data_IF_511027621494
#
_entry.id   IF_511027621494
#
_cell.length_a   1.000
_cell.length_b   1.000
_cell.length_c   1.000
_cell.angle_alpha   90.00
_cell.angle_beta   90.00
_cell.angle_gamma   90.00
#
_symmetry.space_group_name_H-M   'P 1'
#
loop_
_entity.id
_entity.type
_entity.pdbx_description
1 polymer ?
#
# COMPACT_ATOMS: atom_id res chain seq x y z
N UNK A 1 -8.07 -3.26 -3.26
CA UNK A 1 -6.43 -3.22 -2.86
C UNK A 1 -6.48 -4.69 -2.78
N UNK A 2 -5.56 -4.92 -3.81
CA UNK A 2 -4.70 -6.62 -3.32
C UNK A 2 -3.59 -6.13 -2.95
N UNK A 3 -3.66 -6.46 -1.53
CA UNK A 3 -2.09 -5.77 -1.20
C UNK A 3 -1.16 -7.49 -1.01
N UNK A 4 -0.42 -7.93 -1.35
CA UNK A 4 0.67 -9.06 -1.08
C UNK A 4 1.01 -8.54 0.29
N UNK A 5 0.66 -9.39 1.68
CA UNK A 5 1.35 -8.84 3.04
C UNK A 5 2.51 -9.37 3.32
N UNK A 6 3.19 -10.54 2.66
CA UNK A 6 4.47 -11.15 1.67
C UNK A 6 5.46 -10.25 1.53
N UNK A 7 5.35 -8.86 1.05
CA UNK A 7 6.56 -8.52 0.23
C UNK A 7 7.40 -7.51 1.14
N UNK A 8 8.28 -7.47 1.58
CA UNK A 8 9.40 -6.75 2.10
C UNK A 8 9.55 -5.49 1.41
N UNK A 9 8.66 -4.60 1.41
CA UNK A 9 8.67 -2.83 0.76
C UNK A 9 10.10 -2.22 1.44
N UNK A 10 11.17 -1.84 0.36
CA UNK A 10 12.18 -0.55 1.72
C UNK A 10 11.48 0.14 1.68
N UNK A 11 10.31 1.13 0.39
CA UNK A 11 9.65 2.22 0.77
C UNK A 11 8.27 2.18 0.85
N UNK A 12 7.91 2.38 2.02
CA UNK A 12 6.43 2.05 2.32
C UNK A 12 5.35 3.12 1.20
N UNK A 13 4.23 2.82 0.67
CA UNK A 13 3.46 3.60 0.06
C UNK A 13 2.85 4.58 0.57
N UNK A 14 3.07 5.06 1.46
CA UNK A 14 2.18 5.76 2.77
C UNK A 14 1.78 7.14 2.17
N UNK A 15 2.52 8.08 1.38
CA UNK A 15 1.61 8.72 0.35
C UNK A 15 0.76 8.61 -0.33
N UNK A 16 1.23 7.31 -1.22
CA UNK A 16 0.07 7.17 -2.15
C UNK A 16 -1.29 6.92 -1.91
N UNK A 17 -0.90 5.78 -0.33
CA UNK A 17 -1.93 5.49 0.26
C UNK A 17 -2.95 6.55 1.25
N UNK A 18 -2.48 7.66 1.50
CA UNK A 18 -2.71 9.11 1.79
C UNK A 18 -3.63 9.22 0.83
N UNK A 19 -3.15 9.62 -0.34
CA UNK A 19 -3.83 10.06 -1.37
C UNK A 19 -4.85 9.13 -1.95
N UNK A 20 -4.86 8.09 -1.79
CA UNK A 20 -6.29 6.85 -2.36
C UNK A 20 -7.40 7.24 -1.03
N UNK A 21 -7.25 7.18 0.16
CA UNK A 21 -7.93 7.42 0.96
C UNK A 21 -8.57 8.65 0.91
N UNK A 22 -7.96 9.69 0.59
CA UNK A 22 -8.74 11.05 0.88
C UNK A 22 -9.40 11.32 -0.75
N UNK A 23 -8.96 10.72 -1.49
CA UNK A 23 -10.16 10.67 -2.53
C UNK A 23 -11.00 9.55 -3.14
N UNK A 24 -11.24 8.77 -1.96
CA UNK A 24 -11.87 7.76 -1.85
C UNK A 24 -12.33 6.53 -2.99
N UNK A 25 -10.71 6.76 -3.48
CA UNK A 25 -10.42 5.95 -4.42
C UNK A 25 -10.21 4.77 -4.37
N UNK A 26 -11.79 3.74 -5.01
CA UNK A 26 -11.31 2.26 -4.94
C UNK A 26 -10.62 1.54 -5.60
N UNK A 27 -9.28 1.62 -5.13
CA UNK A 27 -7.97 1.62 -6.01
C UNK A 27 -7.79 -0.56 -5.98
N UNK A 28 -8.40 -0.72 -7.29
CA UNK A 28 -8.31 -2.27 -8.27
C UNK A 28 -6.73 -2.16 -8.50
N UNK A 29 -5.67 -1.86 -7.36
CA UNK A 29 -4.35 -2.40 -7.36
C UNK A 29 -4.04 -3.17 -6.92
N UNK A 30 -2.75 -4.36 -7.52
CA UNK A 30 -1.69 -5.22 -6.89
C UNK A 30 -0.58 -4.32 -6.62
N UNK A 31 -0.47 -3.92 -5.36
CA UNK A 31 0.67 -3.75 -4.46
C UNK A 31 1.82 -5.18 -4.88
N UNK A 32 2.42 -4.95 -6.24
CA UNK A 32 3.51 -5.79 -6.16
C UNK A 32 5.14 -5.38 -5.46
N UNK A 33 5.12 -6.11 -4.21
CA UNK A 33 6.24 -7.09 -3.73
C UNK A 33 6.99 -8.12 -4.30
N UNK A 34 7.99 -7.73 -5.45
CA UNK A 34 8.88 -8.79 -6.04
C UNK A 34 10.03 -8.96 -5.28
N UNK A 35 10.66 -9.59 -5.21
CA UNK A 35 12.13 -10.17 -5.22
C UNK A 35 12.94 -9.94 -5.93
N UNK A 36 12.94 -9.25 -6.83
CA UNK A 36 13.69 -8.36 -8.28
C UNK A 36 13.58 -6.84 -7.89
N UNK A 37 12.29 -6.59 -6.93
CA UNK A 37 12.15 -5.07 -7.00
C UNK A 37 11.68 -4.40 -6.01
N UNK A 38 12.24 -4.17 -4.78
CA UNK A 38 11.97 -3.64 -3.75
C UNK A 38 11.45 -2.58 -3.37
N UNK A 39 10.88 -2.08 -4.66
CA UNK A 39 10.00 -0.46 -4.45
C UNK A 39 8.34 -1.21 -4.69
N UNK A 40 7.49 -0.23 -3.87
CA UNK A 40 6.37 -0.21 -3.90
C UNK A 40 5.99 0.05 -5.51
N UNK A 41 5.19 -0.96 -6.21
CA UNK A 41 4.75 -0.50 -7.83
C UNK A 41 2.99 -0.32 -7.95
N UNK A 42 2.58 -0.38 -8.78
CA UNK A 42 1.31 0.00 -9.38
C UNK A 42 1.46 -0.20 -10.54
N UNK A 43 0.48 -1.41 -10.43
CA UNK A 43 0.06 -2.09 -12.55
C UNK A 43 -0.78 -0.88 -13.09
N UNK A 44 -0.98 -0.72 -13.92
CA UNK A 44 -1.88 -0.06 -14.77
C UNK A 44 -2.63 -1.05 -15.49
N UNK A 45 -4.31 -0.41 -15.85
CA UNK A 45 -4.90 -1.50 -16.54
C UNK A 45 -5.04 -1.74 -18.11
N UNK A 46 -4.17 -0.98 -18.93
CA UNK A 46 -3.67 -0.99 -20.30
C UNK A 46 -2.05 -1.80 -20.07
N UNK A 47 -2.07 -2.49 -18.88
CA UNK A 47 -0.02 -3.05 -18.93
C UNK A 47 0.51 -1.93 -18.57
N UNK A 48 1.91 -2.29 -17.80
CA UNK A 48 2.70 -1.25 -17.64
C UNK A 48 2.64 -0.79 -16.11
N UNK A 49 3.66 -0.55 -15.18
CA UNK A 49 3.87 -0.61 -13.79
C UNK A 49 4.32 0.85 -13.53
N UNK A 50 3.80 1.40 -13.00
CA UNK A 50 4.14 2.97 -11.68
C UNK A 50 4.83 2.58 -10.63
N UNK A 51 6.08 2.69 -10.47
CA UNK A 51 7.02 2.24 -9.59
C UNK A 51 7.25 4.18 -8.76
N UNK A 52 7.26 3.90 -7.26
CA UNK A 52 7.72 4.74 -6.02
C UNK A 52 6.33 5.46 -5.96
N UNK A 53 6.81 5.65 -4.18
CA UNK A 53 5.12 6.72 -3.66
C UNK A 53 4.54 7.49 -4.18
N UNK A 54 5.46 8.57 -4.74
CA UNK A 54 4.83 9.99 -4.66
C UNK A 54 4.39 9.63 -6.44
N UNK A 55 5.02 8.61 -7.20
CA UNK A 55 4.54 8.56 -8.74
C UNK A 55 3.19 7.96 -9.00
N UNK A 56 2.99 7.07 -7.82
CA UNK A 56 1.75 6.32 -7.53
C UNK A 56 1.02 7.04 -6.46
N UNK A 57 0.84 8.12 -6.14
CA UNK A 57 0.08 9.22 -5.58
C UNK A 57 -0.32 10.06 -6.92
N UNK A 58 0.98 10.71 -7.39
CA UNK A 58 0.00 11.35 -8.84
C UNK A 58 -0.65 10.94 -9.57
N UNK A 59 -0.49 9.53 -9.81
CA UNK A 59 -1.24 8.65 -10.60
C UNK A 59 -2.69 8.47 -10.13
N UNK A 60 -2.58 8.42 -8.67
CA UNK A 60 -4.17 8.09 -7.81
C UNK A 60 -4.83 9.51 -7.76
N UNK A 61 -3.95 10.48 -8.15
CA UNK A 61 -5.09 12.00 -8.39
C UNK A 61 -5.66 12.35 -9.43
N UNK A 62 -4.82 11.63 -10.47
CA UNK A 62 -5.15 12.43 -12.08
C UNK A 62 -6.24 11.44 -12.36
N UNK A 63 -6.44 10.25 -12.09
CA UNK A 63 -7.80 9.33 -11.79
C UNK A 63 -8.99 9.81 -11.01
N UNK A 64 -8.80 10.47 -9.95
CA UNK A 64 -9.51 10.70 -9.36
C UNK A 64 -10.73 12.07 -9.82
N UNK A 65 -12.05 11.85 -9.99
CA UNK A 65 -12.71 12.66 -10.75
C UNK A 65 -12.71 13.90 -10.05
N UNK A 66 -11.66 14.54 -10.53
CA UNK A 66 -12.04 16.07 -9.86
C UNK A 66 -11.19 17.22 -10.80
N UNK A 67 -11.54 18.15 -11.57
CA UNK A 67 -11.19 19.30 -12.36
C UNK A 67 -10.12 20.11 -11.13
N UNK A 68 -8.76 19.88 -10.80
CA UNK A 68 -7.82 21.03 -10.03
C UNK A 68 -7.31 21.74 -11.03
N UNK A 69 -7.38 23.07 -10.61
CA UNK A 69 -7.13 23.80 -10.87
C UNK A 69 -5.71 23.87 -11.49
N UNK A 70 -5.02 23.63 -12.76
CA UNK A 70 -3.45 24.22 -13.53
C UNK A 70 -2.79 24.72 -12.30
N UNK A 71 -3.23 25.89 -11.71
CA UNK A 71 -2.43 26.90 -11.01
C UNK A 71 -2.11 25.64 -9.57
N UNK A 72 -2.97 25.14 -9.34
CA UNK A 72 -3.06 24.44 -7.78
C UNK A 72 -1.95 23.21 -8.12
N UNK A 73 -2.73 22.46 -9.36
CA UNK A 73 -1.19 21.91 -9.74
C UNK A 73 0.17 22.06 -9.69
N UNK A 74 0.46 23.03 -10.42
CA UNK A 74 1.63 23.68 -10.21
C UNK A 74 2.30 23.79 -9.30
N UNK A 75 1.18 24.11 -8.17
CA UNK A 75 1.98 24.86 -7.06
C UNK A 75 1.94 23.28 -6.05
N UNK A 76 1.18 22.26 -6.13
CA UNK A 76 2.01 20.65 -5.89
C UNK A 76 2.64 20.19 -6.19
N UNK A 77 3.18 20.05 -7.90
CA UNK A 77 4.11 19.85 -8.19
C UNK A 77 5.38 20.11 -7.36
N UNK A 78 5.52 21.76 -7.29
CA UNK A 78 6.57 22.03 -6.89
C UNK A 78 6.93 22.11 -5.74
N UNK A 79 6.27 21.88 -4.84
CA UNK A 79 6.20 21.28 -3.04
C UNK A 79 6.82 19.39 -2.88
N UNK A 80 6.23 18.77 -3.97
CA UNK A 80 6.82 17.16 -4.46
C UNK A 80 8.50 17.30 -4.98
N UNK A 81 8.62 18.74 -5.66
CA UNK A 81 9.74 18.40 -5.85
C UNK A 81 10.62 18.71 -4.91
N UNK A 82 10.63 20.16 -4.19
CA UNK A 82 11.02 19.84 -2.70
C UNK A 82 11.07 19.34 -1.55
N UNK A 83 9.93 18.36 -1.55
CA UNK A 83 10.30 17.57 -0.73
C UNK A 83 11.33 16.28 -1.44
N UNK A 84 11.30 16.29 -2.70
CA UNK A 84 12.53 15.00 -2.74
C UNK A 84 13.63 15.63 -2.52
N UNK A 85 13.70 16.93 -3.20
CA UNK A 85 15.05 17.80 -2.81
C UNK A 85 15.78 17.48 -1.39
N UNK A 86 15.13 17.36 -0.54
CA UNK A 86 15.38 17.81 0.74
C UNK A 86 15.75 16.50 1.53
N UNK A 87 14.95 15.67 0.88
CA UNK A 87 15.49 14.16 1.74
C UNK A 87 16.49 13.16 1.32
N UNK A 88 17.36 14.10 0.51
CA UNK A 88 18.85 14.02 0.28
C UNK A 88 20.06 14.89 1.18
N UNK A 89 19.43 15.51 2.23
CA UNK A 89 19.60 15.94 3.24
C UNK A 89 19.76 15.32 4.80
N UNK A 90 20.77 15.42 5.06
CA UNK A 90 21.15 14.67 6.73
C UNK A 90 19.95 14.96 7.46
N UNK A 91 19.37 14.47 8.37
CA UNK A 91 17.72 14.66 9.04
C UNK A 91 18.38 15.84 9.52
N UNK A 92 19.30 16.31 10.77
CA UNK A 92 18.87 17.37 11.26
C UNK A 92 18.71 18.88 10.36
N UNK A 93 19.49 18.87 9.15
CA UNK A 93 19.56 19.40 8.15
C UNK A 93 18.31 19.97 7.47
N UNK A 94 17.60 18.52 7.14
CA UNK A 94 16.59 18.23 6.40
C UNK A 94 15.31 18.70 7.54
N UNK A 95 15.52 18.65 8.78
CA UNK A 95 14.28 19.18 9.77
C UNK A 95 14.64 20.58 10.24
N UNK A 96 15.67 20.85 10.22
CA UNK A 96 15.99 22.78 9.60
C UNK A 96 15.23 23.42 8.38
N UNK A 97 15.29 22.74 7.57
CA UNK A 97 15.23 23.40 6.44
C UNK A 97 13.73 22.95 5.91
N UNK A 98 12.86 21.95 6.57
CA UNK A 98 11.33 21.69 6.98
C UNK A 98 10.92 23.27 7.66
N UNK A 99 11.75 23.40 8.69
CA UNK A 99 10.72 24.02 9.44
C UNK A 99 10.59 25.16 8.93
N UNK A 100 12.02 25.98 8.92
CA UNK A 100 11.88 27.28 8.16
C UNK A 100 11.06 27.52 7.16
N UNK A 101 11.00 26.41 5.86
CA UNK A 101 10.36 26.79 4.98
C UNK A 101 8.84 26.93 5.46
N UNK A 102 8.36 25.90 6.10
CA UNK A 102 7.33 25.96 7.09
C UNK A 102 6.53 27.37 7.92
N UNK A 103 7.27 27.57 8.54
CA UNK A 103 7.44 28.73 9.37
C UNK A 103 6.95 30.21 8.50
N UNK A 104 7.41 30.03 7.24
CA UNK A 104 7.28 31.00 5.96
C UNK A 104 5.91 31.02 5.33
N UNK A 105 5.27 29.34 5.07
CA UNK A 105 4.69 29.42 4.04
C UNK A 105 3.36 29.15 4.88
N UNK A 106 3.53 28.77 6.19
CA UNK A 106 1.80 28.57 6.64
C UNK A 106 2.21 29.88 7.66
N UNK A 107 2.43 30.52 8.00
CA UNK A 107 2.10 31.78 8.89
C UNK A 107 0.57 32.14 8.88
N UNK A 108 0.04 32.18 7.28
CA UNK A 108 -1.55 32.65 7.85
C UNK A 108 -2.51 31.49 6.94
N UNK A 109 -1.66 30.64 7.05
CA UNK A 109 -2.26 28.57 6.03
C UNK A 109 -2.16 27.64 7.06
N UNK A 110 -3.35 26.83 6.95
CA UNK A 110 -3.09 25.68 7.16
C UNK A 110 -2.42 24.41 7.06
N UNK A 111 -2.93 24.70 4.71
CA UNK A 111 -1.89 23.69 4.40
C UNK A 111 -1.07 24.69 3.26
N UNK A 112 -0.62 23.51 2.57
CA UNK A 112 0.47 24.25 1.75
C UNK A 112 -0.36 25.13 0.24
N UNK A 113 -0.84 24.16 0.17
CA UNK A 113 -1.52 24.36 -1.29
C UNK A 113 -3.25 24.62 -0.67
N UNK A 114 -3.36 25.41 -1.12
CA UNK A 114 -5.53 25.65 -0.71
C UNK A 114 -5.96 25.66 0.49
N UNK A 115 -6.89 24.54 0.30
CA UNK A 115 -7.80 24.29 1.88
C UNK A 115 -7.62 23.32 2.71
N UNK A 116 -7.31 22.31 1.73
CA UNK A 116 -7.33 20.97 2.52
C UNK A 116 -6.33 20.24 2.37
N UNK A 117 -5.74 19.44 2.65
CA UNK A 117 -4.84 18.36 2.99
C UNK A 117 -4.22 17.95 1.42
N UNK A 118 -3.11 18.59 0.97
CA UNK A 118 -2.87 17.94 -0.67
C UNK A 118 -1.79 17.37 -0.71
N UNK A 119 -1.75 16.57 -1.78
CA UNK A 119 -0.47 15.84 -1.89
C UNK A 119 0.94 16.18 -1.21
N UNK A 120 1.14 17.72 -1.74
CA UNK A 120 2.06 18.98 -1.23
C UNK A 120 2.32 18.39 0.15
N UNK A 121 1.21 18.48 1.02
CA UNK A 121 1.52 18.19 2.53
C UNK A 121 2.38 17.02 2.71
N UNK A 122 1.36 15.89 2.17
CA UNK A 122 1.61 14.42 2.09
C UNK A 122 3.12 14.36 1.68
N UNK A 123 3.35 14.43 0.94
CA UNK A 123 5.18 14.62 0.65
C UNK A 123 6.06 15.58 1.41
N UNK A 124 5.92 16.91 1.62
CA UNK A 124 6.33 17.50 2.66
C UNK A 124 6.43 16.63 3.79
N UNK A 125 5.20 16.14 4.51
CA UNK A 125 5.85 15.54 5.84
C UNK A 125 6.34 14.02 5.64
N UNK A 126 6.33 13.58 4.69
CA UNK A 126 7.24 12.06 4.34
C UNK A 126 8.35 12.27 3.90
N UNK A 127 9.44 13.52 4.05
CA UNK A 127 10.37 14.14 4.12
C UNK A 127 10.75 14.23 5.58
N UNK A 128 9.82 14.61 6.84
CA UNK A 128 10.40 14.02 8.14
C UNK A 128 10.71 12.97 8.45
N UNK A 129 10.22 11.94 7.56
CA UNK A 129 9.89 10.05 7.66
C UNK A 129 8.35 9.86 8.24
N UNK A 130 7.43 10.79 7.95
CA UNK A 130 5.94 10.41 8.17
C UNK A 130 5.95 9.58 9.73
N UNK A 131 6.19 10.39 10.68
CA UNK A 131 5.91 9.87 12.39
C UNK A 131 4.35 10.33 11.67
N UNK A 132 3.79 8.76 12.41
CA UNK A 132 2.49 8.54 12.16
C UNK A 132 2.09 7.75 13.91
N UNK A 133 3.07 7.09 14.67
CA UNK A 133 2.76 6.81 15.82
C UNK A 133 3.40 7.85 16.68
N UNK A 134 2.17 7.95 18.46
CA UNK A 134 2.24 8.86 18.54
C UNK A 134 4.01 9.29 19.55
N UNK A 135 4.57 8.37 19.28
CA UNK A 135 6.36 8.55 19.92
C UNK A 135 6.86 9.16 18.96
N UNK A 136 6.84 8.47 17.98
CA UNK A 136 7.51 9.90 16.50
C UNK A 136 7.53 10.84 16.66
N UNK A 137 5.67 11.04 16.23
CA UNK A 137 5.29 12.49 15.90
C UNK A 137 5.18 13.27 17.31
N UNK A 138 5.67 12.80 18.79
CA UNK A 138 6.66 13.73 19.61
C UNK A 138 7.74 13.64 19.39
N UNK A 139 8.63 12.61 19.55
CA UNK A 139 9.63 12.74 18.93
C UNK A 139 10.65 13.73 17.65
N UNK A 140 9.51 14.11 16.83
CA UNK A 140 9.82 14.64 15.18
C UNK A 140 9.59 16.50 15.66
N UNK A 141 8.19 16.42 16.48
CA UNK A 141 7.61 17.81 17.16
C UNK A 141 8.74 18.64 17.90
N UNK A 142 9.16 17.64 18.50
CA UNK A 142 10.50 18.28 19.89
C UNK A 142 11.94 18.33 18.98
N UNK A 143 12.04 17.57 17.83
CA UNK A 143 13.25 17.97 17.09
C UNK A 143 13.43 18.86 16.65
N UNK A 144 12.06 19.56 16.41
CA UNK A 144 11.94 21.33 15.19
C UNK A 144 12.13 22.16 16.33
N UNK A 145 13.00 23.13 15.96
CA UNK A 145 13.38 24.06 16.42
C UNK A 145 12.23 24.90 17.43
N UNK A 146 12.15 25.75 18.89
CA UNK A 146 11.45 25.94 19.58
C UNK A 146 9.82 27.07 19.08
N UNK A 147 10.73 27.65 18.36
CA UNK A 147 10.30 28.92 17.79
C UNK A 147 9.46 28.52 16.52
N UNK A 148 9.94 27.83 15.87
CA UNK A 148 8.65 27.24 14.69
C UNK A 148 7.35 26.79 15.36
N UNK A 149 6.68 27.36 15.11
CA UNK A 149 5.35 27.28 16.32
C UNK A 149 4.10 27.10 14.36
N UNK A 150 4.34 27.76 13.25
CA UNK A 150 3.43 26.70 12.51
C UNK A 150 3.75 25.33 12.41
N UNK A 151 5.32 25.32 11.54
CA UNK A 151 6.27 24.04 11.38
C UNK A 151 5.51 23.10 12.37
N UNK A 152 5.81 23.10 13.59
CA UNK A 152 4.99 22.25 15.08
C UNK A 152 3.56 22.32 14.96
N UNK A 153 3.01 23.04 14.62
CA UNK A 153 1.68 22.95 14.62
C UNK A 153 0.96 21.92 13.24
N UNK A 154 1.61 22.16 12.06
CA UNK A 154 1.03 21.71 11.15
C UNK A 154 1.90 20.45 10.93
N UNK A 155 2.44 20.18 12.16
CA UNK A 155 3.20 18.36 11.87
C UNK A 155 2.36 17.94 12.68
N UNK A 156 1.60 18.22 14.22
CA UNK A 156 0.98 18.02 14.95
C UNK A 156 -0.44 17.64 14.02
N UNK A 157 -0.41 18.36 13.22
CA UNK A 157 -1.96 18.07 12.27
C UNK A 157 -1.89 16.89 11.55
N UNK A 158 -1.16 16.91 10.76
CA UNK A 158 -0.80 16.07 9.98
C UNK A 158 -0.62 14.58 10.43
N UNK A 159 -0.07 14.28 11.60
CA UNK A 159 0.14 12.96 12.84
C UNK A 159 -1.42 12.70 13.28
N UNK A 160 -1.97 13.98 13.36
CA UNK A 160 -3.78 13.45 14.05
C UNK A 160 -4.62 13.24 12.44
N UNK A 161 -4.42 13.23 11.65
CA UNK A 161 -4.96 13.20 9.90
C UNK A 161 -5.42 11.83 10.28
N UNK A 162 -6.90 11.55 9.93
CA UNK A 162 -7.18 9.94 9.96
C UNK A 162 -6.63 9.07 9.11
N UNK A 163 -6.72 9.85 7.33
CA UNK A 163 -6.06 9.17 5.94
C UNK A 163 -4.81 9.32 6.46
N UNK A 164 -3.69 9.73 6.92
CA UNK A 164 -2.61 9.57 7.37
C UNK A 164 -2.32 8.82 7.89
N UNK A 165 -2.88 8.52 8.90
CA UNK A 165 -2.83 7.14 10.11
C UNK A 165 -3.36 6.32 9.65
N UNK A 166 -4.60 5.87 8.84
CA UNK A 166 -5.15 4.75 8.29
C UNK A 166 -3.73 4.60 6.98
N UNK A 167 -3.07 5.34 6.27
CA UNK A 167 -2.34 5.00 5.21
C UNK A 167 -0.97 4.47 6.22
N UNK A 168 -0.95 4.84 7.58
CA UNK A 168 0.29 4.02 7.98
C UNK A 168 0.06 2.70 8.47
N UNK A 169 -1.40 2.52 8.88
CA UNK A 169 -1.51 1.54 9.59
C UNK A 169 -1.92 0.13 8.37
N UNK A 170 -2.28 0.63 7.07
CA UNK A 170 -2.22 -0.16 5.85
C UNK A 170 -0.81 -0.42 5.23
N UNK A 171 -0.14 0.61 5.66
CA UNK A 171 1.68 0.59 5.43
C UNK A 171 2.36 -0.72 6.26
N UNK A 172 1.60 -0.27 7.39
CA UNK A 172 2.19 -1.40 8.71
C UNK A 172 1.90 -2.66 8.88
N UNK A 173 0.64 -2.87 8.23
CA UNK A 173 -0.12 -3.97 7.97
C UNK A 173 0.72 -4.88 6.53
N UNK A 174 1.04 -4.09 5.29
CA UNK A 174 1.76 -4.39 4.71
C UNK A 174 3.55 -4.88 5.06
N UNK A 175 4.18 -4.31 6.13
CA UNK A 175 5.25 -4.49 6.69
C UNK A 175 5.38 -5.31 7.89
N UNK A 176 4.22 -5.33 8.39
CA UNK A 176 3.63 -5.79 10.29
C UNK A 176 2.15 -6.87 9.71
N UNK A 177 2.06 -7.37 8.83
CA UNK A 177 2.21 -8.82 8.62
C UNK A 177 3.83 -8.91 9.57
N UNK A 178 4.00 -9.64 10.04
CA UNK A 178 5.25 -9.96 11.18
C UNK A 178 5.47 -10.77 9.51
N UNK A 179 6.78 -10.78 9.51
CA UNK A 179 7.18 -12.26 8.67
C UNK A 179 6.91 -12.96 9.24
N UNK A 180 5.55 -13.89 8.87
CA UNK A 180 5.45 -15.26 9.39
C UNK A 180 6.52 -15.69 9.83
N UNK A 181 6.77 -15.50 10.82
CA UNK A 181 8.15 -16.69 11.74
C UNK A 181 7.16 -17.70 11.48
N UNK A 182 7.10 -18.58 10.43
CA UNK A 182 7.39 -19.82 10.60
C UNK A 182 8.38 -19.96 10.26
N UNK A 183 8.81 -20.64 11.81
CA UNK A 183 9.91 -21.67 11.98
C UNK A 183 10.06 -22.51 10.77
N UNK A 184 10.99 -22.96 10.33
CA UNK A 184 11.69 -24.07 9.20
C UNK A 184 10.43 -25.02 9.69
N UNK A 185 9.48 -25.18 9.87
CA UNK A 185 8.61 -26.48 10.20
C UNK A 185 8.48 -26.53 8.39
N UNK A 186 8.93 -27.62 8.45
CA UNK A 186 8.50 -28.19 7.42
C UNK A 186 6.77 -28.18 7.40
N UNK A 187 6.19 -28.07 6.47
CA UNK A 187 4.71 -27.75 6.40
C UNK A 187 4.72 -29.84 6.30
N UNK A 188 3.50 -30.30 7.34
CA UNK A 188 3.39 -31.58 6.91
C UNK A 188 2.75 -31.64 6.03
N UNK A 189 3.43 -33.09 4.70
CA UNK A 189 2.38 -33.40 3.72
C UNK A 189 1.19 -33.97 3.99
N UNK A 190 0.09 -33.42 3.38
CA UNK A 190 -1.25 -33.20 3.71
C UNK A 190 -1.91 -34.62 3.81
N UNK A 191 -1.39 -35.62 3.17
CA UNK A 191 -1.26 -36.79 2.75
C UNK A 191 0.29 -37.49 2.54
N UNK A 192 0.00 -38.84 3.17
CA UNK A 192 1.42 -39.79 2.95
C UNK A 192 2.02 -39.95 1.49
N UNK A 193 3.16 -39.63 0.75
CA UNK A 193 3.38 -39.94 -0.03
C UNK A 193 3.71 -38.48 -1.09
N UNK A 194 3.34 -37.55 -0.50
CA UNK A 194 3.09 -35.85 -1.04
C UNK A 194 5.17 -35.06 -2.06
N UNK A 195 5.08 -35.71 -2.88
CA UNK A 195 6.21 -35.09 -3.65
C UNK A 195 6.28 -33.67 -3.86
N UNK A 196 7.55 -33.20 -3.87
CA UNK A 196 7.94 -31.67 -4.03
C UNK A 196 7.37 -31.64 -5.63
N UNK A 197 7.63 -30.14 -5.85
CA UNK A 197 7.30 -29.78 -7.11
C UNK A 197 8.61 -30.21 -8.16
N UNK A 198 8.69 -30.38 -9.04
CA UNK A 198 9.83 -30.61 -9.90
C UNK A 198 9.94 -29.52 -10.25
N UNK A 199 11.61 -28.52 -10.09
CA UNK A 199 11.27 -27.48 -10.76
C UNK A 199 11.17 -26.16 -9.79
N UNK A 200 10.24 -27.09 -8.22
CA UNK A 200 9.97 -25.43 -7.57
C UNK A 200 10.68 -24.98 -7.18
N UNK A 201 10.80 -23.32 -7.31
CA UNK A 201 11.50 -22.21 -6.37
C UNK A 201 11.02 -22.05 -5.50
N UNK A 202 11.43 -21.39 -4.56
CA UNK A 202 10.93 -20.94 -3.53
C UNK A 202 10.37 -19.06 -4.05
N UNK A 203 9.32 -18.74 -3.48
CA UNK A 203 9.07 -17.11 -3.91
C UNK A 203 8.64 -17.19 -5.34
N UNK A 204 8.43 -18.39 -6.55
CA UNK A 204 8.20 -18.41 -7.96
C UNK A 204 7.38 -19.05 -8.38
N UNK A 205 6.55 -20.20 -7.17
CA UNK A 205 5.54 -21.31 -7.43
C UNK A 205 4.17 -20.17 -7.44
N UNK A 206 3.60 -20.22 -8.44
CA UNK A 206 2.15 -19.42 -8.63
C UNK A 206 1.29 -20.97 -9.05
N UNK A 207 0.42 -21.17 -8.00
CA UNK A 207 -0.77 -22.08 -8.21
C UNK A 207 -2.35 -21.36 -8.43
N UNK A 208 -3.20 -22.06 -9.40
CA UNK A 208 -4.10 -21.54 -9.60
C UNK A 208 -5.64 -22.28 -8.80
N UNK A 209 -6.38 -21.38 -8.66
CA UNK A 209 -7.98 -22.14 -7.98
C UNK A 209 -9.31 -21.06 -9.11
N UNK A 210 -9.67 -21.82 -9.91
CA UNK A 210 -10.38 -21.39 -11.04
C UNK A 210 -11.74 -22.12 -10.50
N UNK A 211 -12.61 -21.70 -9.69
CA UNK A 211 -13.90 -21.91 -9.47
C UNK A 211 -15.16 -21.18 -10.34
N UNK A 212 -15.89 -22.21 -10.61
CA UNK A 212 -17.08 -21.45 -12.02
C UNK A 212 -18.04 -21.35 -10.88
N UNK A 213 -18.57 -19.78 -10.99
CA UNK A 213 -20.04 -19.30 -9.88
C UNK A 213 -21.02 -19.81 -10.48
N UNK A 214 -21.35 -21.09 -10.92
CA UNK A 214 -22.15 -21.42 -10.77
C UNK A 214 -22.85 -22.54 -9.76
N UNK A 215 -22.52 -22.40 -8.77
CA UNK A 215 -22.81 -23.24 -7.85
C UNK A 215 -21.98 -22.82 -6.33
N UNK A 216 -22.39 -23.48 -5.52
CA UNK A 216 -21.78 -23.75 -3.90
C UNK A 216 -20.20 -24.61 -3.78
N UNK A 217 -19.33 -24.15 -3.68
CA UNK A 217 -17.90 -24.53 -3.19
C UNK A 217 -18.49 -25.90 -2.87
N UNK A 218 -18.29 -27.05 -3.18
CA UNK A 218 -18.47 -28.56 -2.32
C UNK A 218 -16.90 -29.44 -2.02
N UNK A 219 -17.17 -30.37 -1.31
CA UNK A 219 -15.74 -30.74 -1.39
C UNK A 219 -14.07 -30.87 -1.82
N UNK A 220 -14.86 -31.19 -3.49
CA UNK A 220 -13.98 -31.17 -4.31
C UNK A 220 -13.38 -30.03 -4.63
N UNK A 221 -13.79 -28.56 -4.46
CA UNK A 221 -13.75 -27.53 -4.46
C UNK A 221 -12.68 -27.15 -3.31
N UNK A 222 -12.70 -27.42 -2.12
CA UNK A 222 -12.11 -27.27 -0.49
C UNK A 222 -10.98 -28.25 -1.43
N UNK A 223 -10.73 -29.40 -1.50
CA UNK A 223 -9.67 -30.37 -1.98
C UNK A 223 -8.49 -29.52 -2.79
N UNK A 224 -9.32 -29.12 -4.13
CA UNK A 224 -8.20 -28.51 -4.85
C UNK A 224 -7.93 -27.12 -4.62
N UNK A 225 -8.45 -26.40 -3.54
CA UNK A 225 -7.97 -25.39 -2.96
C UNK A 225 -7.13 -25.79 -2.18
N UNK A 226 -7.33 -26.24 -0.91
CA UNK A 226 -6.38 -26.80 -0.07
C UNK A 226 -5.41 -27.09 -0.52
N UNK A 227 -5.40 -28.07 -1.37
CA UNK A 227 -4.10 -28.42 -2.16
C UNK A 227 -3.00 -27.34 -2.98
N UNK A 228 -3.54 -26.41 -3.64
CA UNK A 228 -3.35 -25.43 -4.38
C UNK A 228 -2.53 -24.37 -3.28
N UNK A 229 -3.41 -24.30 -2.25
CA UNK A 229 -3.06 -23.49 -1.19
C UNK A 229 -1.50 -24.13 -0.38
N UNK A 230 -0.94 -25.42 0.29
CA UNK A 230 -0.23 -25.83 0.44
C UNK A 230 0.93 -25.82 -0.16
N UNK A 231 1.10 -25.99 -1.81
CA UNK A 231 1.68 -25.72 -2.52
C UNK A 231 2.13 -24.46 -2.49
N UNK A 232 1.52 -23.59 -2.79
CA UNK A 232 2.05 -22.04 -2.57
C UNK A 232 2.52 -21.67 -1.56
N UNK A 233 1.66 -22.12 0.05
CA UNK A 233 2.10 -21.98 1.27
C UNK A 233 3.84 -21.96 0.71
N UNK A 234 4.00 -23.89 1.14
CA UNK A 234 5.33 -24.41 0.66
C UNK A 234 6.58 -24.03 0.26
N UNK A 235 6.48 -23.58 -0.42
CA UNK A 235 7.04 -22.79 -1.50
C UNK A 235 7.08 -21.05 -1.72
N UNK A 236 6.67 -20.64 -0.62
CA UNK A 236 6.63 -19.22 -0.62
C UNK A 236 6.28 -18.32 -1.84
N UNK A 237 5.23 -18.80 -2.61
CA UNK A 237 4.63 -18.83 -3.77
C UNK A 237 3.33 -18.26 -3.40
N UNK A 238 2.20 -17.98 -4.51
CA UNK A 238 0.86 -17.30 -4.77
C UNK A 238 0.14 -18.43 -4.95
N UNK A 239 -1.00 -18.26 -4.33
CA UNK A 239 -2.50 -18.86 -4.97
C UNK A 239 -3.39 -17.54 -5.62
N UNK A 240 -3.75 -18.02 -6.82
CA UNK A 240 -4.58 -17.12 -7.62
C UNK A 240 -5.89 -17.42 -7.56
N UNK A 241 -6.58 -16.99 -6.82
CA UNK A 241 -8.41 -17.33 -7.55
C UNK A 241 -9.18 -16.85 -8.36
N UNK A 242 -9.28 -17.14 -9.65
CA UNK A 242 -9.47 -16.64 -11.18
C UNK A 242 -11.01 -17.36 -11.03
N UNK A 243 -12.26 -16.43 -11.06
CA UNK A 243 -13.35 -17.28 -11.52
C UNK A 243 -13.34 -17.35 -12.96
N UNK A 244 -13.83 -19.19 -13.36
CA UNK A 244 -14.41 -19.53 -14.72
C UNK A 244 -15.37 -18.87 -15.05
N UNK A 245 -15.50 -18.12 -15.75
CA UNK A 245 -16.54 -16.94 -16.21
C UNK A 245 -17.30 -17.38 -18.21
N UNK A 246 -17.49 -18.53 -18.03
CA UNK A 246 -17.37 -19.79 -18.98
C UNK A 246 -19.14 -19.53 -19.59
N UNK A 247 -19.91 -19.46 -18.52
CA UNK A 247 -21.61 -20.39 -19.19
C UNK A 247 -22.17 -18.38 -18.23
N UNK A 248 -22.29 -17.45 -18.90
CA UNK A 248 -23.11 -16.08 -18.60
C UNK A 248 -24.38 -16.85 -17.98
N UNK A 249 -24.80 -17.73 -18.27
CA UNK A 249 -26.73 -18.57 -18.15
C UNK A 249 -26.81 -19.19 -17.27
N UNK A 250 -25.68 -19.51 -16.27
CA UNK A 250 -25.45 -20.59 -15.13
C UNK A 250 -24.81 -19.98 -14.02
N UNK A 251 -24.37 -18.84 -14.21
CA UNK A 251 -23.60 -17.88 -13.38
C UNK A 251 -24.72 -17.18 -12.21
N UNK A 252 -24.09 -16.77 -11.38
CA UNK A 252 -24.88 -15.76 -10.18
C UNK A 252 -23.78 -14.99 -8.98
N UNK A 253 -24.33 -13.99 -8.96
CA UNK A 253 -23.42 -13.10 -7.78
C UNK A 253 -23.33 -13.80 -6.56
N UNK A 254 -24.52 -14.62 -6.25
CA UNK A 254 -24.97 -15.26 -4.88
C UNK A 254 -23.65 -16.10 -5.07
N UNK A 255 -23.40 -16.83 -5.88
CA UNK A 255 -22.56 -17.62 -5.63
C UNK A 255 -21.05 -17.50 -5.83
N UNK A 256 -20.50 -16.55 -6.79
CA UNK A 256 -19.45 -15.68 -6.29
C UNK A 256 -19.54 -15.22 -5.30
N UNK A 257 -19.82 -14.54 -4.68
CA UNK A 257 -20.02 -13.91 -2.93
C UNK A 257 -19.93 -15.23 -2.12
N UNK A 258 -20.88 -16.05 -2.42
CA UNK A 258 -20.71 -17.29 -1.45
C UNK A 258 -19.40 -18.16 -1.25
N UNK A 259 -18.60 -18.03 -2.93
CA UNK A 259 -17.35 -18.40 -3.27
C UNK A 259 -16.06 -18.08 -2.46
N UNK A 260 -16.42 -16.47 -2.40
CA UNK A 260 -15.29 -15.44 -2.00
C UNK A 260 -15.18 -15.78 0.01
N UNK A 261 -16.60 -15.68 0.13
CA UNK A 261 -16.57 -15.82 2.10
C UNK A 261 -16.23 -16.78 2.79
N UNK A 262 -16.29 -18.14 1.26
CA UNK A 262 -15.76 -19.41 2.14
C UNK A 262 -14.68 -19.79 1.87
N UNK A 263 -13.65 -18.70 0.69
CA UNK A 263 -12.16 -19.12 0.48
C UNK A 263 -11.64 -18.24 1.77
N UNK A 264 -12.46 -17.16 1.98
CA UNK A 264 -12.08 -16.13 2.98
C UNK A 264 -12.02 -16.93 4.72
N UNK A 265 -12.71 -17.99 4.69
CA UNK A 265 -12.68 -18.83 5.64
C UNK A 265 -11.20 -19.94 6.03
N UNK A 266 -10.94 -20.41 4.61
CA UNK A 266 -10.02 -21.17 5.07
C UNK A 266 -8.59 -20.69 5.16
#
# INVERSE_FOLDING_TARGET
IVINPNAALTEKPVVALTMAILNNTLLDYTLISDHMSRHASLGLPGGGVVVGDLAMARYILRRADGEMDSSQEALIDSWVDYAQSIRLLEKPKRLLAIAQTLEHALQSRTYLVGHTLTLADAALFSALGFPAQYADCKAVTEALPTEASAARRWTRMMCNSIAVREACQLAVGIAGSKEAQFEDTALEPLVEGMDYLQGGVAGKVVTRFPPEPSGYLHIGHAKACLLNDYYARRYKGRLIVRFDDTNPSKEKEEFQQSIIEDLGKL
#
